data_IF_322219260008
#
_entry.id   IF_322219260008
#
_cell.length_a   1.000
_cell.length_b   1.000
_cell.length_c   1.000
_cell.angle_alpha   90.00
_cell.angle_beta   90.00
_cell.angle_gamma   90.00
#
_symmetry.space_group_name_H-M   'P 1'
#
loop_
_entity.id
_entity.type
_entity.pdbx_description
1 polymer ?
#
# COMPACT_ATOMS: atom_id res chain seq x y z
N UNK A 1 -28.42 9.72 1.90
CA UNK A 1 -27.57 8.76 2.21
C UNK A 1 -28.03 8.60 3.64
N UNK A 2 -28.04 8.14 4.36
CA UNK A 2 -29.01 7.55 5.41
C UNK A 2 -27.64 7.05 5.88
N UNK A 3 -27.13 7.60 6.99
CA UNK A 3 -25.92 7.36 7.41
C UNK A 3 -26.64 6.48 8.76
N UNK A 4 -26.24 5.20 8.86
CA UNK A 4 -26.23 4.56 9.94
C UNK A 4 -25.23 3.97 10.95
N UNK A 5 -26.00 4.96 12.37
CA UNK A 5 -25.39 5.36 12.83
C UNK A 5 -24.20 3.78 13.91
N UNK A 6 -25.20 2.64 13.94
CA UNK A 6 -24.62 1.78 14.36
C UNK A 6 -23.46 0.73 13.43
N UNK A 7 -23.46 1.72 12.27
CA UNK A 7 -22.43 0.45 11.43
C UNK A 7 -20.99 0.56 12.04
N UNK A 8 -20.65 2.25 12.69
CA UNK A 8 -19.33 2.50 13.48
C UNK A 8 -19.36 1.79 15.02
N UNK A 9 -20.28 1.03 15.57
CA UNK A 9 -20.22 0.33 16.55
C UNK A 9 -19.91 -1.15 16.21
N UNK A 10 -20.66 -1.53 15.41
CA UNK A 10 -20.43 -2.95 15.07
C UNK A 10 -18.89 -3.08 14.69
N UNK A 11 -18.15 -2.18 13.99
CA UNK A 11 -16.89 -2.34 13.60
C UNK A 11 -16.07 -2.36 14.72
N UNK A 12 -16.30 -1.22 15.36
CA UNK A 12 -15.75 -1.32 16.89
C UNK A 12 -15.52 -2.25 17.77
N UNK A 13 -16.85 -3.40 17.53
CA UNK A 13 -17.15 -4.91 18.35
C UNK A 13 -16.55 -5.85 17.56
N UNK A 14 -16.06 -5.71 16.18
CA UNK A 14 -15.41 -6.56 15.43
C UNK A 14 -14.18 -7.36 15.88
N UNK A 15 -13.56 -7.04 16.82
CA UNK A 15 -12.31 -7.39 17.48
C UNK A 15 -12.97 -8.77 18.29
N UNK A 16 -12.25 -9.73 18.13
CA UNK A 16 -12.73 -10.89 19.13
C UNK A 16 -12.06 -10.22 20.92
N UNK A 17 -12.47 -10.77 21.44
CA UNK A 17 -11.88 -11.06 22.82
C UNK A 17 -10.19 -11.16 23.25
N UNK A 18 -9.58 -11.79 22.49
CA UNK A 18 -8.08 -11.96 22.55
C UNK A 18 -7.16 -10.79 22.05
N UNK A 19 -7.88 -10.33 21.03
CA UNK A 19 -7.37 -8.49 20.90
C UNK A 19 -7.04 -7.95 21.91
N UNK A 20 -5.85 -8.01 22.46
CA UNK A 20 -5.12 -7.30 23.57
C UNK A 20 -3.95 -6.17 23.00
N UNK A 21 -3.76 -4.33 23.98
CA UNK A 21 -3.05 -4.00 23.01
C UNK A 21 -1.66 -4.57 22.86
N UNK A 22 -0.82 -5.80 23.89
CA UNK A 22 0.05 -5.89 23.23
C UNK A 22 0.44 -7.03 22.33
N UNK A 23 -0.81 -7.64 21.88
CA UNK A 23 -0.93 -8.68 20.84
C UNK A 23 -0.93 -7.70 19.44
N UNK A 24 -1.91 -6.64 19.82
CA UNK A 24 -1.69 -5.92 18.78
C UNK A 24 -0.25 -5.21 18.24
N UNK A 25 0.17 -4.58 19.55
CA UNK A 25 1.92 -5.02 19.04
C UNK A 25 2.67 -5.61 18.37
N UNK A 26 2.25 -6.49 19.19
CA UNK A 26 3.15 -7.53 18.65
C UNK A 26 3.43 -8.25 17.44
N UNK A 27 1.86 -7.92 16.57
CA UNK A 27 1.57 -8.06 15.38
C UNK A 27 1.98 -7.15 14.40
N UNK A 28 1.98 -6.01 14.61
CA UNK A 28 2.42 -4.90 14.48
C UNK A 28 3.86 -5.35 14.04
N UNK A 29 4.53 -5.80 14.92
CA UNK A 29 5.98 -5.79 15.05
C UNK A 29 6.28 -7.16 13.82
N UNK A 30 5.37 -8.32 14.03
CA UNK A 30 5.84 -9.46 13.10
C UNK A 30 5.43 -8.15 11.64
N UNK A 31 4.69 -7.63 11.63
CA UNK A 31 4.28 -6.95 9.87
C UNK A 31 5.46 -6.34 9.71
N UNK A 32 6.24 -5.65 10.14
CA UNK A 32 6.90 -4.59 10.08
C UNK A 32 8.48 -5.34 9.65
N UNK A 33 8.25 -6.46 10.48
CA UNK A 33 9.72 -7.58 10.38
C UNK A 33 9.50 -8.25 8.92
N UNK A 34 8.12 -8.46 8.45
CA UNK A 34 8.20 -8.84 6.88
C UNK A 34 7.92 -7.99 5.67
N UNK A 35 8.03 -7.04 6.04
CA UNK A 35 8.01 -5.78 5.10
C UNK A 35 9.59 -5.65 4.94
N UNK A 36 10.23 -5.44 6.20
CA UNK A 36 11.33 -4.84 5.90
C UNK A 36 12.18 -6.23 5.49
N UNK A 37 11.82 -7.18 5.83
CA UNK A 37 12.19 -8.69 5.30
C UNK A 37 12.24 -8.55 3.82
N UNK A 38 11.05 -8.31 3.05
CA UNK A 38 10.89 -8.15 1.80
C UNK A 38 11.52 -6.97 1.07
N UNK A 39 11.18 -6.05 1.31
CA UNK A 39 12.62 -4.53 1.36
C UNK A 39 13.39 -5.12 1.03
N UNK A 40 14.32 -5.54 2.27
CA UNK A 40 15.60 -6.10 2.37
C UNK A 40 16.01 -7.02 0.69
N UNK A 41 15.04 -8.16 0.48
CA UNK A 41 15.44 -9.16 -0.27
C UNK A 41 15.38 -8.15 -1.67
N UNK A 42 14.14 -7.33 -2.03
CA UNK A 42 13.72 -6.41 -2.99
C UNK A 42 15.59 -5.31 -2.96
N UNK A 43 16.37 -4.75 -2.77
CA UNK A 43 16.62 -4.18 -1.88
C UNK A 43 18.10 -4.81 -2.76
N UNK A 44 18.67 -5.36 -2.02
CA UNK A 44 19.50 -6.94 -2.33
C UNK A 44 19.62 -7.90 -3.49
N UNK A 45 18.62 -8.59 -3.60
CA UNK A 45 18.56 -9.15 -4.84
C UNK A 45 17.99 -7.65 -5.83
N UNK A 46 17.00 -7.30 -5.73
CA UNK A 46 17.05 -6.99 -7.10
C UNK A 46 17.84 -5.44 -7.82
N UNK A 47 18.81 -5.38 -6.80
CA UNK A 47 20.19 -4.41 -6.86
C UNK A 47 21.29 -5.73 -7.59
N UNK A 48 21.59 -6.73 -7.22
CA UNK A 48 22.22 -7.82 -7.59
C UNK A 48 22.00 -7.96 -8.82
N UNK A 49 20.83 -8.64 -9.32
CA UNK A 49 20.10 -9.05 -10.47
C UNK A 49 19.85 -7.78 -11.51
N UNK A 50 19.83 -6.74 -11.11
CA UNK A 50 19.86 -5.04 -12.31
C UNK A 50 21.91 -5.27 -12.77
N UNK A 51 22.14 -5.53 -11.45
CA UNK A 51 23.80 -5.17 -11.83
C UNK A 51 24.27 -5.93 -13.05
N UNK A 52 23.98 -7.64 -12.86
CA UNK A 52 23.86 -8.42 -13.56
C UNK A 52 23.58 -8.10 -14.81
N UNK A 53 22.01 -7.43 -14.93
CA UNK A 53 21.64 -7.89 -16.14
C UNK A 53 21.97 -6.42 -16.92
N UNK A 54 22.52 -5.50 -16.13
CA UNK A 54 22.75 -4.57 -16.72
C UNK A 54 25.12 -4.64 -17.58
N UNK A 55 25.05 -5.88 -16.94
CA UNK A 55 26.30 -6.29 -17.18
C UNK A 55 26.05 -7.21 -18.36
N UNK A 56 25.07 -7.53 -18.40
CA UNK A 56 25.21 -8.68 -19.87
C UNK A 56 24.41 -7.92 -21.06
N UNK A 57 24.10 -6.63 -20.76
CA UNK A 57 23.88 -5.93 -21.86
C UNK A 57 25.20 -4.75 -22.38
N UNK A 58 25.72 -4.59 -21.60
CA UNK A 58 27.09 -3.79 -21.92
C UNK A 58 26.73 -2.44 -21.52
N UNK A 59 25.95 -2.21 -20.80
CA UNK A 59 25.73 -0.95 -20.02
C UNK A 59 26.41 0.12 -19.26
N UNK A 60 27.26 -0.78 -18.91
CA UNK A 60 28.53 -0.71 -17.94
C UNK A 60 28.30 -0.63 -16.75
N UNK A 61 29.25 0.27 -15.43
CA UNK A 61 29.01 -0.20 -14.29
C UNK A 61 27.93 0.89 -13.90
N UNK A 62 27.22 0.92 -12.51
CA UNK A 62 26.31 1.92 -12.44
C UNK A 62 26.84 3.31 -12.11
N UNK A 63 26.67 4.57 -12.26
CA UNK A 63 27.40 5.00 -12.28
C UNK A 63 26.95 6.60 -10.78
N UNK A 64 25.84 5.93 -10.54
CA UNK A 64 25.34 7.26 -9.14
C UNK A 64 25.46 6.14 -8.03
N UNK A 65 25.68 5.00 -8.69
CA UNK A 65 25.45 3.53 -7.50
C UNK A 65 24.64 2.87 -7.35
N UNK A 66 25.06 1.40 -7.35
CA UNK A 66 24.18 0.49 -7.62
C UNK A 66 22.68 0.40 -6.97
N UNK A 67 22.41 0.50 -6.00
CA UNK A 67 21.12 0.63 -5.38
C UNK A 67 20.27 1.70 -5.91
N UNK A 68 20.98 3.32 -6.06
CA UNK A 68 20.45 4.13 -6.55
C UNK A 68 19.65 4.09 -7.67
N UNK A 69 20.84 3.77 -9.11
CA UNK A 69 20.00 3.56 -10.45
C UNK A 69 19.76 2.53 -10.43
N UNK A 70 18.86 1.87 -9.67
CA UNK A 70 18.54 0.38 -9.21
C UNK A 70 17.14 1.05 -9.19
N UNK A 71 16.84 2.00 -7.93
CA UNK A 71 15.41 2.45 -7.60
C UNK A 71 14.35 3.61 -8.51
N UNK A 72 15.65 4.14 -9.37
CA UNK A 72 15.53 4.64 -10.44
C UNK A 72 15.07 4.12 -11.64
N UNK A 73 15.55 3.14 -12.16
CA UNK A 73 15.15 2.47 -12.99
C UNK A 73 13.11 1.75 -12.68
N UNK A 74 12.41 1.53 -13.87
CA UNK A 74 11.17 1.35 -14.02
C UNK A 74 11.68 -0.27 -13.05
N UNK A 75 12.21 -0.71 -13.47
CA UNK A 75 12.16 -1.99 -12.72
C UNK A 75 12.19 -2.48 -11.23
N UNK A 76 13.42 -0.89 -10.92
CA UNK A 76 13.34 -1.01 -9.77
C UNK A 76 12.09 -0.38 -8.36
N UNK A 77 11.43 0.61 -9.31
CA UNK A 77 10.10 1.06 -8.68
C UNK A 77 8.93 -0.36 -8.51
N UNK A 78 9.26 -1.19 -9.88
CA UNK A 78 7.90 -2.13 -9.79
C UNK A 78 8.45 -2.93 -8.61
N UNK A 79 9.56 -3.61 -8.54
CA UNK A 79 10.03 -4.51 -7.64
C UNK A 79 10.19 -4.32 -6.09
N UNK A 80 10.18 -2.90 -5.86
CA UNK A 80 10.06 -1.97 -4.55
C UNK A 80 8.39 -2.20 -4.07
N UNK A 81 7.78 -2.09 -5.28
CA UNK A 81 6.49 -1.82 -5.24
C UNK A 81 6.01 -2.98 -4.58
N UNK A 82 6.38 -4.17 -5.03
CA UNK A 82 6.11 -5.63 -5.12
C UNK A 82 6.86 -5.66 -2.95
N UNK A 83 7.31 -5.52 -2.77
CA UNK A 83 7.99 -5.23 -1.37
C UNK A 83 6.70 -5.37 -0.16
N UNK A 84 5.30 -4.43 -1.16
CA UNK A 84 4.45 -4.58 -0.15
C UNK A 84 3.63 -6.08 -0.11
N UNK A 85 4.04 -6.48 -0.68
CA UNK A 85 3.56 -8.02 -0.24
C UNK A 85 4.08 -8.04 0.63
N UNK A 86 5.30 -8.23 1.51
CA UNK A 86 5.43 -8.16 2.46
C UNK A 86 4.63 -8.45 3.47
N UNK A 87 3.85 -6.76 3.87
CA UNK A 87 3.16 -6.62 4.82
C UNK A 87 1.45 -7.55 4.18
N UNK A 88 1.12 -7.76 3.80
CA UNK A 88 0.20 -8.87 3.35
C UNK A 88 0.59 -10.35 4.00
N UNK A 89 1.66 -10.77 3.74
CA UNK A 89 2.34 -12.16 4.39
C UNK A 89 2.29 -12.11 6.11
N UNK A 90 2.43 -10.64 6.52
CA UNK A 90 3.28 -10.02 8.12
C UNK A 90 1.17 -9.94 8.25
N UNK A 91 0.38 -9.44 7.66
CA UNK A 91 -1.03 -9.45 8.31
C UNK A 91 -1.41 -10.61 8.70
N UNK A 92 -1.49 -11.99 7.50
CA UNK A 92 -1.74 -13.09 7.46
C UNK A 92 -1.07 -13.74 8.77
N UNK A 93 0.21 -14.15 8.90
CA UNK A 93 1.02 -14.14 10.03
C UNK A 93 0.16 -13.85 11.75
N UNK A 94 0.14 -12.37 11.78
CA UNK A 94 -0.33 -11.83 12.71
C UNK A 94 -1.68 -12.33 13.05
N UNK A 95 -2.51 -12.47 11.99
CA UNK A 95 -4.09 -12.78 12.12
C UNK A 95 -3.81 -14.54 12.19
N UNK A 96 -3.60 -14.87 11.69
CA UNK A 96 -3.51 -16.44 11.73
C UNK A 96 -3.01 -17.01 13.24
N UNK A 97 -1.97 -16.46 13.70
CA UNK A 97 -1.30 -16.98 15.13
C UNK A 97 -1.43 -16.23 16.31
N UNK A 98 -1.08 -14.79 16.02
CA UNK A 98 -1.39 -13.71 17.03
C UNK A 98 -3.19 -14.11 17.62
N UNK A 99 -3.83 -13.46 16.97
CA UNK A 99 -5.25 -12.79 16.93
C UNK A 99 -5.98 -14.47 16.67
N UNK A 100 -5.57 -15.22 15.60
CA UNK A 100 -6.42 -16.23 15.45
C UNK A 100 -7.61 -16.11 14.54
N UNK A 101 -7.77 -15.13 14.31
CA UNK A 101 -8.24 -14.91 12.82
C UNK A 101 -8.72 -14.72 11.71
N UNK A 102 -9.66 -14.90 10.61
CA UNK A 102 -9.52 -14.80 9.40
C UNK A 102 -8.88 -13.94 8.78
N UNK A 103 -7.81 -13.45 7.84
CA UNK A 103 -8.09 -12.27 7.17
C UNK A 103 -9.39 -11.47 6.20
N UNK A 104 -10.39 -12.21 6.28
CA UNK A 104 -10.99 -11.62 5.70
C UNK A 104 -11.87 -10.87 6.76
N UNK A 105 -11.75 -10.68 8.22
CA UNK A 105 -11.82 -10.19 9.35
C UNK A 105 -11.42 -8.79 8.96
N UNK A 106 -10.53 -8.35 8.39
CA UNK A 106 -9.85 -7.12 7.94
C UNK A 106 -10.42 -5.98 6.75
N UNK A 107 -11.22 -7.00 6.02
CA UNK A 107 -11.51 -6.58 4.99
C UNK A 107 -12.89 -5.56 4.80
N UNK A 108 -13.98 -5.72 6.30
CA UNK A 108 -14.48 -4.95 6.70
C UNK A 108 -15.97 -6.33 7.11
N UNK A 109 -17.05 -5.79 7.48
CA UNK A 109 -17.58 -6.48 8.03
C UNK A 109 -18.91 -6.53 6.84
N UNK A 110 -19.11 -5.68 6.08
CA UNK A 110 -19.95 -6.37 5.06
C UNK A 110 -19.25 -7.47 3.59
N UNK A 111 -18.06 -8.10 3.71
CA UNK A 111 -17.63 -9.09 2.91
C UNK A 111 -17.63 -8.48 1.50
N UNK A 112 -18.14 -7.02 0.89
CA UNK A 112 -18.83 -6.69 -0.44
C UNK A 112 -18.45 -5.47 -0.43
N UNK A 113 -17.60 -4.88 -1.81
CA UNK A 113 -16.97 -3.81 -2.42
C UNK A 113 -18.17 -3.43 -3.07
N UNK A 114 -18.72 -2.16 -2.74
CA UNK A 114 -20.16 -1.24 -3.09
C UNK A 114 -19.09 -0.54 -4.34
N UNK A 115 -19.14 -1.49 -5.73
CA UNK A 115 -18.74 -0.94 -7.06
C UNK A 115 -19.56 0.47 -7.27
N UNK A 116 -21.07 0.82 -6.94
CA UNK A 116 -20.84 2.23 -7.25
C UNK A 116 -20.41 3.63 -6.53
N UNK A 117 -20.01 3.16 -5.08
CA UNK A 117 -19.35 4.12 -4.05
C UNK A 117 -17.89 4.44 -4.77
N UNK A 118 -17.27 2.91 -5.36
CA UNK A 118 -15.72 2.86 -5.30
C UNK A 118 -15.58 3.44 -7.04
N UNK A 119 -16.68 3.25 -7.94
CA UNK A 119 -16.85 4.35 -9.13
C UNK A 119 -16.94 5.69 -8.88
N UNK A 120 -17.93 6.25 -8.09
CA UNK A 120 -17.88 7.89 -7.52
C UNK A 120 -16.95 8.51 -7.40
N UNK A 121 -15.86 7.55 -6.22
CA UNK A 121 -14.50 7.75 -5.67
C UNK A 121 -13.62 7.88 -7.03
N UNK A 122 -13.53 7.00 -8.19
CA UNK A 122 -12.93 6.82 -9.30
C UNK A 122 -12.96 8.20 -9.41
N UNK A 123 -14.52 8.43 -10.31
CA UNK A 123 -14.28 9.34 -10.89
C UNK A 123 -13.91 11.23 -9.93
N UNK A 124 -14.61 11.15 -9.24
CA UNK A 124 -14.28 12.27 -8.63
C UNK A 124 -12.09 12.27 -8.34
N UNK A 125 -11.98 11.78 -7.80
CA UNK A 125 -10.32 11.60 -8.53
C UNK A 125 -10.09 11.88 -9.26
N UNK A 126 -10.38 11.27 -10.61
CA UNK A 126 -10.44 11.60 -12.45
C UNK A 126 -10.87 12.85 -12.80
N UNK A 127 -11.74 13.39 -12.00
CA UNK A 127 -11.89 14.76 -12.60
C UNK A 127 -11.01 15.65 -11.55
N UNK A 128 -10.76 15.57 -10.33
CA UNK A 128 -9.40 16.62 -9.67
C UNK A 128 -8.04 16.23 -9.88
N UNK A 129 -8.04 15.07 -10.43
CA UNK A 129 -6.46 14.82 -11.27
C UNK A 129 -6.78 15.86 -12.34
N UNK A 130 -7.58 15.75 -12.90
CA UNK A 130 -7.49 16.16 -14.50
C UNK A 130 -7.57 18.20 -14.50
N UNK A 131 -8.20 18.34 -13.53
CA UNK A 131 -8.22 19.67 -12.69
C UNK A 131 -7.30 20.67 -12.32
N UNK A 132 -6.74 20.09 -11.56
CA UNK A 132 -5.53 20.07 -10.96
C UNK A 132 -4.11 19.87 -12.17
N UNK A 133 -4.10 18.98 -13.22
CA UNK A 133 -3.36 19.11 -14.15
C UNK A 133 -3.59 20.13 -14.99
N UNK A 134 -4.48 20.56 -15.52
CA UNK A 134 -5.01 21.56 -15.97
C UNK A 134 -4.54 23.17 -15.74
N UNK A 135 -5.09 23.17 -14.64
CA UNK A 135 -4.01 24.21 -13.21
C UNK A 135 -2.84 24.09 -13.39
N UNK A 136 -1.88 23.53 -13.40
CA UNK A 136 -0.65 22.79 -13.55
C UNK A 136 0.18 23.64 -14.45
N UNK A 137 -0.61 23.14 -15.70
CA UNK A 137 0.29 23.77 -16.66
C UNK A 137 -0.61 24.77 -17.19
N UNK A 138 -1.27 25.55 -16.69
CA UNK A 138 -1.75 27.05 -16.77
C UNK A 138 -0.73 27.59 -16.40
N UNK A 139 -0.79 27.44 -14.86
CA UNK A 139 0.82 28.18 -13.96
C UNK A 139 1.86 27.91 -14.52
N UNK A 140 2.56 26.77 -14.61
CA UNK A 140 3.88 26.59 -15.58
C UNK A 140 3.90 25.57 -17.11
N UNK A 141 4.06 26.12 -17.92
CA UNK A 141 3.51 25.78 -19.28
C UNK A 141 4.80 24.98 -19.33
N UNK A 142 5.78 25.14 -19.03
CA UNK A 142 7.36 24.96 -19.54
C UNK A 142 7.25 23.36 -18.76
N UNK A 143 6.88 22.96 -18.10
CA UNK A 143 6.62 21.15 -17.71
C UNK A 143 6.75 20.50 -19.02
N UNK A 144 8.38 20.15 -18.66
CA UNK A 144 8.48 19.20 -19.85
C UNK A 144 8.03 17.95 -19.35
N UNK A 145 7.65 17.65 -20.74
CA UNK A 145 6.84 16.24 -20.91
C UNK A 145 7.79 14.90 -20.60
N UNK A 146 7.60 14.09 -19.39
CA UNK A 146 8.53 13.01 -19.63
C UNK A 146 9.18 12.52 -20.62
N UNK A 147 10.48 11.86 -20.76
CA UNK A 147 10.41 11.31 -22.38
C UNK A 147 10.03 9.87 -22.58
N UNK A 148 9.05 9.35 -21.53
CA UNK A 148 8.13 8.00 -22.02
C UNK A 148 7.50 8.55 -23.27
N UNK A 149 7.94 7.31 -24.32
CA UNK A 149 6.51 7.11 -25.29
C UNK A 149 5.45 6.79 -24.79
N UNK A 150 4.50 6.97 -25.49
CA UNK A 150 3.07 6.52 -24.82
C UNK A 150 2.53 4.93 -25.10
N UNK A 151 3.70 4.66 -25.95
CA UNK A 151 3.70 2.96 -26.27
C UNK A 151 4.26 2.33 -24.62
N UNK A 152 5.57 2.67 -24.35
CA UNK A 152 6.03 2.39 -23.23
C UNK A 152 5.47 2.65 -22.03
N UNK A 153 4.50 3.88 -21.12
CA UNK A 153 3.58 4.24 -20.81
C UNK A 153 2.58 3.00 -20.80
N UNK A 154 1.36 2.55 -21.93
CA UNK A 154 0.62 1.76 -22.24
C UNK A 154 1.12 0.37 -21.73
N UNK A 155 2.30 0.13 -21.93
CA UNK A 155 2.97 -1.16 -21.90
C UNK A 155 3.06 -1.39 -20.51
N UNK A 156 3.44 -0.64 -19.39
CA UNK A 156 4.18 -0.59 -18.02
C UNK A 156 2.54 -0.09 -16.86
N UNK A 157 1.18 0.59 -17.38
CA UNK A 157 0.39 0.64 -16.95
C UNK A 157 -0.36 -0.10 -16.30
N UNK A 158 -0.95 -1.62 -16.85
CA UNK A 158 -1.39 -2.61 -16.52
C UNK A 158 -0.63 -3.26 -15.18
N UNK A 159 0.91 -3.12 -15.15
CA UNK A 159 1.55 -3.65 -13.83
C UNK A 159 1.59 -2.58 -12.54
N UNK A 160 1.97 -1.54 -13.51
CA UNK A 160 1.89 -0.09 -12.18
C UNK A 160 0.54 -0.37 -11.82
N UNK A 161 -0.98 -0.75 -12.70
CA UNK A 161 -2.18 -0.30 -11.86
C UNK A 161 -2.08 -1.97 -10.45
N UNK A 162 -1.59 -2.61 -10.81
CA UNK A 162 -1.57 -4.31 -10.49
C UNK A 162 -1.61 -3.88 -8.81
N UNK A 163 0.30 -3.68 -8.94
CA UNK A 163 0.82 -3.17 -8.17
C UNK A 163 0.61 -1.86 -7.15
N UNK A 164 0.05 -0.87 -7.46
CA UNK A 164 -0.42 0.63 -6.89
C UNK A 164 -1.74 -0.19 -6.03
N UNK A 165 -2.44 -1.05 -6.78
CA UNK A 165 -3.71 -1.84 -5.85
C UNK A 165 -3.34 -2.76 -5.16
N UNK A 166 -2.23 -3.79 -5.12
CA UNK A 166 -1.48 -4.07 -4.36
C UNK A 166 -0.84 -3.15 -2.80
N UNK A 167 -0.27 -1.95 -2.49
CA UNK A 167 0.21 -0.84 -2.07
C UNK A 167 -0.71 -0.30 -1.47
N UNK A 168 -1.84 0.11 -1.95
CA UNK A 168 -3.04 1.15 -1.64
C UNK A 168 -3.74 -0.04 -0.46
N UNK A 169 -4.01 -1.35 -0.95
CA UNK A 169 -4.44 -2.92 -0.40
C UNK A 169 -4.39 -3.10 1.07
N UNK A 170 -2.42 -3.25 1.09
CA UNK A 170 -1.79 -3.72 1.80
C UNK A 170 -1.97 -2.46 3.05
N UNK A 171 -1.53 -1.07 2.77
CA UNK A 171 -1.90 0.26 3.72
C UNK A 171 -2.78 0.46 4.17
N UNK A 172 -3.97 0.21 3.59
CA UNK A 172 -5.55 0.03 3.96
C UNK A 172 -5.86 -1.05 5.18
N UNK A 173 -5.35 -2.08 4.57
CA UNK A 173 -5.42 -3.22 5.61
C UNK A 173 -4.58 -3.39 7.06
N UNK A 174 -3.36 -2.80 6.79
CA UNK A 174 -2.79 -2.30 8.15
C UNK A 174 -3.37 -1.37 8.56
N UNK A 175 -3.38 -0.28 7.89
CA UNK A 175 -4.38 0.51 8.91
C UNK A 175 -5.38 0.88 9.59
N UNK A 176 -6.04 0.83 8.51
CA UNK A 176 -7.50 0.81 8.78
C UNK A 176 -8.15 -0.62 9.40
N UNK A 177 -7.50 -1.61 8.55
CA UNK A 177 -8.08 -3.17 8.92
C UNK A 177 -7.44 -3.60 10.10
N UNK A 178 -6.41 -3.47 10.65
CA UNK A 178 -5.10 -3.84 11.52
C UNK A 178 -5.42 -3.06 12.81
N UNK A 179 -4.90 -2.04 12.50
CA UNK A 179 -4.08 -0.97 13.80
C UNK A 179 -5.64 -0.08 14.23
N UNK A 180 -6.17 0.08 13.23
CA UNK A 180 -7.46 1.49 13.80
C UNK A 180 -8.41 0.15 14.01
N UNK A 181 -8.96 -0.74 13.70
CA UNK A 181 -9.88 -1.60 14.35
C UNK A 181 -9.50 -2.11 15.84
N UNK A 182 -7.87 -2.68 16.03
CA UNK A 182 -7.52 -2.81 17.11
C UNK A 182 -7.71 -1.63 18.25
N UNK A 183 -7.36 -0.51 17.51
CA UNK A 183 -7.46 0.71 19.07
C UNK A 183 -8.35 1.12 19.44
N UNK A 184 -9.25 0.44 18.26
CA UNK A 184 -10.88 1.52 18.61
C UNK A 184 -11.43 0.67 19.49
N UNK A 185 -11.53 -0.61 19.23
CA UNK A 185 -12.02 -1.41 20.22
C UNK A 185 -11.64 -1.21 21.50
N UNK A 186 -10.80 -0.40 21.76
CA UNK A 186 -9.88 -0.55 23.19
C UNK A 186 -10.03 1.14 24.05
N UNK A 187 -9.84 1.78 23.03
CA UNK A 187 -9.77 3.25 23.44
C UNK A 187 -10.93 4.34 23.13
N UNK A 188 -11.79 4.41 23.90
CA UNK A 188 -12.89 5.52 23.68
C UNK A 188 -12.59 6.88 23.10
N UNK A 189 -11.35 7.12 23.25
CA UNK A 189 -10.79 8.52 22.26
C UNK A 189 -10.41 8.77 21.23
N UNK A 190 -11.21 9.34 20.19
CA UNK A 190 -11.04 9.51 18.81
C UNK A 190 -10.21 9.97 18.69
N UNK A 191 -9.03 10.74 19.38
CA UNK A 191 -7.56 11.39 18.83
C UNK A 191 -6.45 10.12 18.93
N UNK A 192 -7.06 8.64 19.93
CA UNK A 192 -6.13 7.69 19.85
C UNK A 192 -6.27 6.60 18.67
N UNK A 193 -7.25 6.42 18.43
CA UNK A 193 -7.37 5.64 17.51
C UNK A 193 -7.63 6.28 15.93
N UNK A 194 -7.71 7.63 15.98
CA UNK A 194 -7.84 8.18 14.40
C UNK A 194 -6.34 9.25 14.30
N UNK A 195 -5.76 9.15 15.39
CA UNK A 195 -4.35 10.06 14.89
C UNK A 195 -3.05 9.47 15.05
N UNK A 196 -3.27 8.21 15.84
CA UNK A 196 -1.89 7.31 15.98
C UNK A 196 -1.54 5.77 14.79
N UNK A 197 -2.42 5.86 14.07
CA UNK A 197 -2.54 5.02 12.81
C UNK A 197 -2.58 6.37 11.40
N UNK A 198 -2.41 7.35 11.74
CA UNK A 198 -2.51 8.44 10.75
C UNK A 198 -0.69 8.61 10.26
#
# INVERSE_FOLDING_TARGET
MIIDRTAFERYRRSPNARTTPLRLLLGTAIVVLFWMAATLVVLLGGTYAFIVWRASTGAGRPAGGPVQDFLASPQGILTALLSFAGIWIGLWVAMRFVHREPLAALVGESHRVSWLDFLKGLIAVLITSLLSEILLYWLQPEIARGAISLSTWLLFLIPIVLLALLQTSSEEALFRGYLLRGLASRFSSPLIWAGLPL
#
